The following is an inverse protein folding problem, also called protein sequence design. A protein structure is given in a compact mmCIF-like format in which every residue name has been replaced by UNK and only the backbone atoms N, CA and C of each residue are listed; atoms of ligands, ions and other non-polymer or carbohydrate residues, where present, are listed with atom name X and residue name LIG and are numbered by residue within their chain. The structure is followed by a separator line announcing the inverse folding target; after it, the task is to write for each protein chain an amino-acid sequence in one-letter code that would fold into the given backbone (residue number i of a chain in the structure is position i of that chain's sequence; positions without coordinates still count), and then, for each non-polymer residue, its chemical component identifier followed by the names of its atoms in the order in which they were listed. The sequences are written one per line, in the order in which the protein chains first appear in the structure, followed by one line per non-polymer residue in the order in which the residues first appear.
data_IF_684306303695
#
_entry.id   IF_684306303695
#
_cell.length_a   1.000
_cell.length_b   1.000
_cell.length_c   1.000
_cell.angle_alpha   90.00
_cell.angle_beta   90.00
_cell.angle_gamma   90.00
#
_symmetry.space_group_name_H-M   'P 1'
#
loop_
_entity.id
_entity.type
_entity.pdbx_description
1 polymer ?
#
# COMPACT_ATOMS: atom_id res chain seq x y z
N UNK A 1 -74.64 -2.43 -15.93
CA UNK A 1 -74.70 -3.03 -17.38
C UNK A 1 -72.30 -3.12 -16.96
N UNK A 2 -72.49 -5.03 -16.67
CA UNK A 2 -71.16 -5.41 -16.88
C UNK A 2 -69.57 -5.05 -15.56
N UNK A 3 -69.80 -5.16 -14.79
CA UNK A 3 -68.53 -6.48 -14.62
C UNK A 3 -67.56 -7.16 -15.10
N UNK A 4 -66.57 -7.13 -14.73
CA UNK A 4 -65.31 -8.16 -14.68
C UNK A 4 -64.52 -7.96 -13.53
N UNK A 5 -63.91 -9.32 -12.82
CA UNK A 5 -63.32 -9.55 -11.67
C UNK A 5 -61.71 -10.26 -12.93
N UNK A 6 -60.70 -9.80 -11.80
CA UNK A 6 -59.54 -10.71 -11.87
C UNK A 6 -58.65 -10.23 -10.81
N UNK A 7 -58.83 -10.86 -9.54
CA UNK A 7 -57.78 -12.24 -8.77
C UNK A 7 -56.31 -12.02 -8.94
N UNK A 8 -55.87 -11.92 -7.16
CA UNK A 8 -54.63 -12.75 -6.83
C UNK A 8 -53.74 -13.15 -7.62
N UNK A 9 -52.23 -13.18 -7.82
CA UNK A 9 -51.29 -13.99 -7.63
C UNK A 9 -50.28 -13.33 -6.46
N UNK A 10 -50.10 -14.50 -5.55
CA UNK A 10 -49.09 -14.60 -4.90
C UNK A 10 -47.65 -15.47 -5.76
N UNK A 11 -46.81 -15.43 -5.55
CA UNK A 11 -45.49 -16.07 -6.15
C UNK A 11 -44.29 -15.16 -5.82
N UNK A 12 -42.91 -15.01 -6.16
CA UNK A 12 -42.51 -16.13 -5.05
C UNK A 12 -40.89 -15.54 -4.54
N UNK A 13 -40.52 -15.55 -3.37
CA UNK A 13 -39.43 -15.16 -2.85
C UNK A 13 -38.13 -16.42 -3.38
N UNK A 14 -37.48 -15.97 -4.57
CA UNK A 14 -36.26 -16.78 -5.20
C UNK A 14 -35.15 -16.50 -4.22
N UNK A 15 -35.00 -17.25 -3.29
CA UNK A 15 -33.41 -17.85 -2.59
C UNK A 15 -32.56 -18.43 -3.75
N UNK A 16 -31.59 -17.46 -4.12
CA UNK A 16 -30.20 -17.42 -5.16
C UNK A 16 -29.75 -17.90 -3.98
N UNK A 17 -28.62 -18.56 -4.13
CA UNK A 17 -27.66 -19.54 -3.18
C UNK A 17 -26.14 -18.77 -3.44
N UNK A 18 -25.94 -18.13 -2.01
CA UNK A 18 -24.45 -17.45 -1.85
C UNK A 18 -23.55 -18.89 -2.56
N UNK A 19 -23.00 -18.74 -3.28
CA UNK A 19 -22.19 -19.76 -4.19
C UNK A 19 -20.84 -18.44 -4.62
N UNK A 20 -19.56 -18.64 -3.43
CA UNK A 20 -18.26 -18.57 -4.12
C UNK A 20 -17.79 -17.82 -4.86
N UNK A 21 -17.33 -16.73 -5.13
CA UNK A 21 -16.62 -15.81 -5.65
C UNK A 21 -14.90 -15.43 -4.93
N UNK A 22 -14.20 -16.70 -4.41
CA UNK A 22 -12.86 -16.84 -4.16
C UNK A 22 -12.36 -17.32 -5.51
N UNK A 23 -11.58 -16.52 -6.08
CA UNK A 23 -11.05 -16.62 -7.66
C UNK A 23 -10.60 -15.68 -8.14
N UNK A 24 -10.78 -13.94 -8.07
CA UNK A 24 -10.46 -13.01 -8.70
C UNK A 24 -9.02 -12.30 -7.99
N UNK A 25 -7.97 -13.01 -7.58
CA UNK A 25 -7.33 -11.99 -6.82
C UNK A 25 -5.75 -12.37 -7.27
N UNK A 26 -5.46 -13.83 -8.00
CA UNK A 26 -4.15 -13.75 -8.75
C UNK A 26 -4.14 -13.18 -9.50
N UNK A 27 -4.92 -13.50 -10.41
CA UNK A 27 -5.17 -12.75 -11.92
C UNK A 27 -4.96 -11.07 -12.42
N UNK A 28 -5.29 -10.77 -11.68
CA UNK A 28 -4.65 -9.21 -11.78
C UNK A 28 -3.33 -8.61 -11.39
N UNK A 29 -2.78 -9.69 -10.43
CA UNK A 29 -1.26 -9.11 -10.24
C UNK A 29 -0.43 -9.05 -11.64
N UNK A 30 -0.65 -10.07 -12.13
CA UNK A 30 0.34 -10.88 -13.45
C UNK A 30 0.48 -10.02 -14.68
N UNK A 31 0.05 -8.78 -14.77
CA UNK A 31 -0.44 -8.01 -16.10
C UNK A 31 0.52 -6.23 -15.31
N UNK A 32 1.19 -6.21 -14.52
CA UNK A 32 1.31 -4.76 -14.37
C UNK A 32 2.47 -4.36 -14.58
N UNK A 33 3.61 -5.17 -15.57
CA UNK A 33 4.73 -4.58 -15.82
C UNK A 33 4.94 -4.08 -17.42
N UNK A 34 5.01 -3.34 -17.70
CA UNK A 34 5.28 -2.49 -19.25
C UNK A 34 5.75 -1.41 -19.41
N UNK A 35 5.84 -0.01 -18.58
CA UNK A 35 6.25 1.10 -18.41
C UNK A 35 7.45 1.30 -17.76
N UNK A 36 8.61 1.42 -18.52
CA UNK A 36 9.85 1.66 -17.67
C UNK A 36 9.93 2.76 -16.72
N UNK A 37 8.97 3.81 -17.28
CA UNK A 37 9.34 5.15 -16.32
C UNK A 37 7.89 5.30 -15.81
N UNK A 38 6.96 4.17 -15.12
CA UNK A 38 5.90 3.61 -14.73
C UNK A 38 6.57 2.95 -13.38
N UNK A 39 6.20 3.85 -12.12
CA UNK A 39 6.21 3.05 -11.07
C UNK A 39 4.89 1.65 -10.46
N UNK A 40 5.70 0.79 -9.97
CA UNK A 40 6.41 0.00 -10.11
C UNK A 40 8.00 -0.40 -11.36
N UNK A 41 8.66 0.41 -10.92
CA UNK A 41 9.37 0.80 -12.11
C UNK A 41 11.32 0.86 -12.26
N UNK A 42 11.63 1.52 -13.36
CA UNK A 42 12.88 2.21 -13.21
C UNK A 42 13.08 3.77 -12.82
N UNK A 43 13.58 4.47 -12.10
CA UNK A 43 13.29 5.68 -12.02
C UNK A 43 14.78 6.36 -12.38
N UNK A 44 14.67 6.78 -13.94
CA UNK A 44 16.13 7.35 -13.89
C UNK A 44 16.41 9.06 -13.56
N UNK A 45 17.57 9.19 -13.38
CA UNK A 45 17.91 10.61 -12.59
C UNK A 45 17.26 11.75 -13.73
N UNK A 46 17.15 11.53 -14.87
CA UNK A 46 16.97 12.19 -15.99
C UNK A 46 15.10 12.32 -16.27
N UNK A 47 14.57 12.38 -14.91
CA UNK A 47 13.16 12.98 -14.45
C UNK A 47 13.48 14.07 -13.70
N UNK A 48 13.10 15.08 -14.18
CA UNK A 48 12.41 16.09 -13.99
C UNK A 48 12.22 15.96 -12.41
N UNK A 49 13.53 16.66 -11.65
CA UNK A 49 13.56 16.52 -10.07
C UNK A 49 12.24 17.57 -9.45
N UNK A 50 11.12 17.74 -9.40
CA UNK A 50 10.49 18.41 -8.49
C UNK A 50 11.02 19.62 -7.16
N UNK A 51 11.33 20.63 -7.87
CA UNK A 51 11.62 21.56 -6.81
C UNK A 51 10.57 21.87 -6.03
N UNK A 52 9.62 21.84 -5.79
CA UNK A 52 8.50 22.99 -5.45
C UNK A 52 8.75 21.63 -3.46
N UNK A 53 8.62 22.66 -2.58
CA UNK A 53 8.58 21.85 -1.22
C UNK A 53 7.65 20.94 -1.06
N UNK A 54 7.84 19.61 -0.73
CA UNK A 54 6.86 18.74 -0.61
C UNK A 54 5.79 19.02 0.95
N UNK A 55 5.06 19.54 1.13
CA UNK A 55 4.07 20.14 2.26
C UNK A 55 3.49 18.77 2.91
N UNK A 56 4.09 18.06 3.87
CA UNK A 56 3.40 16.98 4.62
C UNK A 56 3.29 17.78 6.11
N UNK A 57 1.98 17.58 7.00
CA UNK A 57 1.78 17.49 8.12
C UNK A 57 1.32 16.18 8.77
N UNK A 58 2.15 15.30 9.29
CA UNK A 58 1.89 14.17 9.73
C UNK A 58 1.82 14.27 11.69
N UNK A 59 0.38 14.13 12.13
CA UNK A 59 0.12 14.29 13.51
C UNK A 59 -0.04 12.96 14.20
N UNK A 60 -1.05 12.45 13.30
CA UNK A 60 -1.58 11.18 13.91
C UNK A 60 -0.32 9.57 13.99
N UNK A 61 -0.92 8.48 14.65
CA UNK A 61 0.01 7.72 14.55
C UNK A 61 -1.27 6.73 14.23
N UNK A 62 -0.67 5.38 13.06
CA UNK A 62 -1.64 4.27 13.03
C UNK A 62 -2.96 4.09 13.68
N UNK A 63 -3.99 4.01 13.18
CA UNK A 63 -4.69 2.80 14.43
C UNK A 63 -4.47 1.48 14.52
N UNK A 64 -3.98 1.11 13.62
CA UNK A 64 -3.66 -0.18 13.52
C UNK A 64 -2.53 -0.61 12.43
N UNK A 65 -2.27 -1.80 12.43
CA UNK A 65 -1.11 -2.96 11.30
C UNK A 65 -1.40 -4.13 11.27
N UNK A 66 -1.77 -4.38 10.01
CA UNK A 66 -2.26 -5.85 9.55
C UNK A 66 -1.07 -6.58 8.90
N UNK A 67 -0.87 -7.87 8.99
CA UNK A 67 0.06 -8.58 8.23
C UNK A 67 -1.16 -9.14 7.37
N UNK A 68 -1.06 -8.76 5.53
CA UNK A 68 -2.00 -9.59 5.20
C UNK A 68 -1.07 -10.97 4.35
N UNK A 69 -0.14 -11.20 4.32
CA UNK A 69 0.56 -12.47 3.89
C UNK A 69 1.46 -11.39 3.11
N UNK A 70 1.17 -10.77 2.43
CA UNK A 70 2.09 -10.29 1.23
C UNK A 70 2.77 -8.71 1.88
N UNK A 71 2.21 -7.54 2.67
CA UNK A 71 2.94 -6.74 3.23
C UNK A 71 2.17 -6.51 4.76
N UNK A 72 3.06 -5.58 5.50
CA UNK A 72 2.88 -5.46 6.72
C UNK A 72 1.99 -3.94 6.47
N UNK A 73 0.61 -3.38 6.42
CA UNK A 73 -0.20 -2.67 6.31
C UNK A 73 -0.78 -1.99 7.25
N UNK A 74 0.00 -0.64 7.63
CA UNK A 74 -0.76 0.25 8.82
C UNK A 74 -1.37 1.45 8.41
N UNK A 75 -2.85 1.21 8.95
CA UNK A 75 -3.94 2.05 8.38
C UNK A 75 -4.39 3.56 9.71
N UNK A 76 -4.55 4.40 9.05
CA UNK A 76 -5.06 5.51 9.34
C UNK A 76 -6.37 5.50 10.06
N UNK A 77 -6.49 6.88 10.78
CA UNK A 77 -8.56 6.43 11.65
C UNK A 77 -8.70 7.32 10.15
N UNK A 78 -9.98 7.10 10.34
CA UNK A 78 -10.80 7.67 8.74
C UNK A 78 -11.07 9.63 9.03
N UNK A 79 -11.19 9.48 10.33
CA UNK A 79 -10.59 11.63 10.69
C UNK A 79 -9.48 12.11 10.66
N UNK A 80 -8.48 11.50 10.43
CA UNK A 80 -6.86 11.60 10.72
C UNK A 80 -6.60 12.78 10.10
N UNK A 81 -5.75 13.96 11.01
CA UNK A 81 -5.10 14.93 10.33
C UNK A 81 -4.28 15.41 9.33
N UNK A 82 -3.53 13.61 8.99
CA UNK A 82 -2.40 13.52 7.91
C UNK A 82 -2.20 13.93 7.08
N UNK A 83 -2.00 14.82 6.58
CA UNK A 83 -2.40 15.55 4.93
C UNK A 83 -1.04 16.01 4.07
N UNK A 84 -0.82 15.88 2.63
CA UNK A 84 0.11 16.18 2.06
C UNK A 84 -0.71 17.21 0.80
N UNK A 85 0.31 18.36 0.70
CA UNK A 85 -0.20 19.34 -0.29
C UNK A 85 0.48 18.91 -1.34
N UNK A 86 -0.02 19.13 -2.72
CA UNK A 86 0.67 18.72 -3.74
C UNK A 86 -0.20 19.55 -5.20
N UNK A 87 0.12 20.75 -5.73
CA UNK A 87 -0.40 21.44 -6.60
C UNK A 87 -1.24 21.86 -6.42
N UNK A 88 -1.48 22.66 -5.31
CA UNK A 88 -2.76 22.94 -4.26
C UNK A 88 -3.56 21.90 -3.77
N UNK A 89 -3.87 20.88 -4.12
CA UNK A 89 -4.55 19.72 -3.77
C UNK A 89 -4.24 19.11 -2.29
N UNK A 90 -4.94 19.22 -1.42
CA UNK A 90 -5.12 18.51 0.07
C UNK A 90 -5.58 17.17 -0.16
N UNK A 91 -4.63 16.05 0.11
CA UNK A 91 -5.08 14.82 0.18
C UNK A 91 -4.51 14.22 1.75
N UNK A 92 -5.30 13.51 2.10
CA UNK A 92 -5.25 12.80 3.71
C UNK A 92 -4.90 11.38 3.35
N UNK A 93 -4.23 11.05 4.20
CA UNK A 93 -2.75 9.46 4.32
C UNK A 93 -4.09 8.86 5.33
N UNK A 94 -4.53 8.21 4.26
CA UNK A 94 -5.29 6.60 4.57
C UNK A 94 -4.56 5.50 4.82
N UNK A 95 -3.66 5.24 4.59
CA UNK A 95 -2.46 4.05 4.55
C UNK A 95 -1.20 4.03 4.24
N UNK A 96 -0.44 3.16 4.88
CA UNK A 96 1.16 2.92 4.15
C UNK A 96 1.28 1.58 4.33
N UNK A 97 2.41 0.89 3.50
CA UNK A 97 2.73 -0.58 3.87
C UNK A 97 3.87 -0.41 2.97
N UNK A 98 4.85 -2.00 3.18
CA UNK A 98 6.29 -1.96 3.35
C UNK A 98 6.48 -2.93 1.92
N UNK A 99 7.58 -2.61 1.52
CA UNK A 99 7.78 -4.21 0.39
C UNK A 99 9.56 -4.20 0.51
N UNK A 100 9.53 -5.86 0.86
CA UNK A 100 11.35 -5.68 0.59
C UNK A 100 11.51 -6.93 -0.01
N UNK A 101 12.56 -7.24 -1.90
CA UNK A 101 13.07 -5.88 -2.09
C UNK A 101 12.24 -4.40 -2.31
N UNK A 102 13.10 -3.42 -2.54
CA UNK A 102 12.14 -2.29 -3.01
C UNK A 102 11.77 -2.79 -4.45
N UNK A 103 10.53 -2.60 -4.63
CA UNK A 103 9.99 -2.71 -6.01
C UNK A 103 10.64 -1.93 -7.10
N UNK A 104 11.00 -0.48 -6.97
CA UNK A 104 11.24 0.12 -7.45
C UNK A 104 12.30 0.46 -7.58
N UNK A 105 13.36 0.54 -9.00
CA UNK A 105 14.94 1.01 -8.54
C UNK A 105 14.90 3.03 -9.06
N UNK A 106 16.17 2.96 -8.83
CA UNK A 106 16.57 4.61 -9.49
C UNK A 106 17.81 3.92 -10.27
N UNK A 107 18.01 4.54 -11.35
CA UNK A 107 19.20 4.44 -11.90
C UNK A 107 19.59 2.89 -12.21
N UNK A 108 18.52 1.95 -12.24
CA UNK A 108 18.71 0.62 -12.28
C UNK A 108 19.45 0.38 -10.82
N UNK A 109 19.68 0.53 -10.04
CA UNK A 109 19.63 0.46 -7.98
C UNK A 109 18.67 -0.04 -7.77
N UNK A 110 18.12 -1.27 -7.16
CA UNK A 110 17.24 -2.22 -5.94
C UNK A 110 17.98 -1.52 -4.66
N UNK A 111 16.78 -0.85 -3.93
CA UNK A 111 17.10 -0.68 -2.43
C UNK A 111 16.44 -2.11 -1.55
N UNK A 112 16.79 -1.75 -0.29
CA UNK A 112 16.82 -2.73 0.33
C UNK A 112 15.26 -3.22 0.96
N UNK A 113 14.58 -2.32 1.11
CA UNK A 113 12.84 -1.64 1.10
C UNK A 113 12.66 -0.70 0.74
N UNK A 114 10.89 -0.60 0.37
CA UNK A 114 10.61 0.46 -0.33
C UNK A 114 9.21 0.53 0.76
N UNK A 115 8.54 2.02 1.22
CA UNK A 115 7.42 2.46 1.62
C UNK A 115 6.58 3.11 0.54
N UNK A 116 5.34 2.65 0.95
CA UNK A 116 4.41 3.37 0.15
C UNK A 116 3.57 3.74 1.01
N UNK A 117 3.26 5.69 1.02
CA UNK A 117 2.15 6.26 1.99
C UNK A 117 1.13 6.49 0.89
N UNK A 118 -0.09 6.38 1.30
CA UNK A 118 -1.20 6.34 0.02
C UNK A 118 -1.84 6.92 0.75
N UNK A 119 -2.35 8.20 -0.09
CA UNK A 119 -3.25 9.55 0.47
C UNK A 119 -4.49 9.68 -0.29
N UNK A 120 -5.13 10.41 -0.25
CA UNK A 120 -7.00 10.61 -1.23
C UNK A 120 -7.26 11.99 -1.03
N UNK A 121 -7.63 12.45 -1.84
CA UNK A 121 -8.04 13.98 -2.13
C UNK A 121 -9.55 13.57 -1.87
N UNK A 122 -10.33 14.70 -1.69
CA UNK A 122 -11.70 14.62 -1.50
C UNK A 122 -12.25 14.70 -2.98
N UNK A 123 -11.77 14.68 -3.98
CA UNK A 123 -12.32 14.03 -5.46
C UNK A 123 -11.78 12.31 -5.72
N UNK A 124 -11.30 11.94 -4.29
CA UNK A 124 -11.03 10.55 -4.71
C UNK A 124 -9.49 10.13 -5.86
N UNK A 125 -9.08 11.23 -6.39
CA UNK A 125 -7.86 11.47 -6.43
C UNK A 125 -6.35 10.57 -5.83
N UNK A 126 -6.09 9.97 -6.48
CA UNK A 126 -4.85 9.09 -5.02
C UNK A 126 -3.35 9.78 -5.73
N UNK A 127 -2.49 10.31 -4.09
CA UNK A 127 -1.20 10.13 -4.09
C UNK A 127 0.07 9.51 -3.62
N UNK A 128 0.49 8.88 -4.21
CA UNK A 128 1.52 7.64 -3.42
C UNK A 128 2.79 8.42 -2.78
N UNK A 129 3.52 8.72 -2.02
CA UNK A 129 4.79 9.21 -1.04
C UNK A 129 5.72 7.75 -1.27
N UNK A 130 6.58 7.71 -1.97
CA UNK A 130 7.31 6.30 -1.98
C UNK A 130 8.78 6.82 -1.30
N UNK A 131 9.06 5.79 -0.02
CA UNK A 131 10.32 6.19 0.11
C UNK A 131 11.12 5.07 0.24
N UNK A 132 12.57 5.47 0.07
CA UNK A 132 13.38 4.06 -0.32
C UNK A 132 14.25 3.93 1.03
N UNK A 133 14.60 2.66 1.29
CA UNK A 133 15.16 2.22 2.83
C UNK A 133 16.79 1.40 2.32
N UNK A 134 17.75 1.72 2.95
CA UNK A 134 18.98 0.97 2.74
C UNK A 134 19.53 0.35 3.94
N UNK A 135 19.97 -0.76 4.43
CA UNK A 135 20.58 -1.24 5.18
C UNK A 135 21.25 -0.34 6.20
N UNK A 136 21.81 0.34 7.21
CA UNK A 136 22.26 1.16 8.04
C UNK A 136 21.82 1.31 9.65
N UNK A 137 21.48 2.76 10.19
CA UNK A 137 21.22 2.42 11.31
C UNK A 137 19.73 2.40 11.57
N UNK A 138 19.29 1.73 12.57
CA UNK A 138 17.68 1.47 13.17
C UNK A 138 16.80 2.76 12.56
N UNK A 139 15.56 2.64 11.64
CA UNK A 139 14.67 3.32 11.85
C UNK A 139 13.44 3.04 13.29
N UNK A 140 13.46 4.57 14.35
CA UNK A 140 12.61 4.35 15.28
C UNK A 140 11.04 3.94 15.23
N UNK A 141 10.59 4.84 13.89
CA UNK A 141 9.71 4.09 13.59
C UNK A 141 8.71 3.10 13.47
N UNK A 142 10.14 1.81 12.76
CA UNK A 142 10.33 0.95 12.13
C UNK A 142 10.15 0.36 13.25
N UNK A 143 10.87 0.66 14.31
CA UNK A 143 11.00 -0.29 15.45
C UNK A 143 9.66 -0.21 16.22
N UNK A 144 8.79 0.56 16.25
CA UNK A 144 7.39 0.72 16.84
C UNK A 144 6.21 0.19 15.97
N UNK A 145 6.43 0.37 15.19
CA UNK A 145 5.56 -1.05 14.22
C UNK A 145 6.21 -2.15 14.09
N UNK A 146 7.08 -2.72 14.35
CA UNK A 146 7.15 -4.18 14.00
C UNK A 146 7.01 -4.67 15.61
N UNK A 147 7.57 -4.35 16.56
CA UNK A 147 6.71 -4.59 18.00
C UNK A 147 5.09 -4.65 18.27
N UNK A 148 4.08 -3.99 16.88
CA UNK A 148 3.02 -4.11 17.12
C UNK A 148 2.58 -5.40 16.10
N UNK A 149 3.38 -6.14 15.19
CA UNK A 149 3.50 -6.90 14.17
C UNK A 149 2.09 -8.10 14.81
N UNK A 150 1.20 -8.43 14.11
CA UNK A 150 0.29 -9.50 14.79
C UNK A 150 0.86 -10.47 14.40
N UNK A 151 0.93 -11.85 15.05
CA UNK A 151 1.42 -13.34 14.99
C UNK A 151 0.09 -14.19 14.05
N UNK A 152 -0.67 -13.62 13.89
CA UNK A 152 -1.97 -14.32 12.89
C UNK A 152 -2.32 -13.29 11.58
N UNK A 153 -2.11 -13.83 10.23
CA UNK A 153 -2.66 -13.39 9.30
C UNK A 153 -3.89 -12.36 9.10
N UNK A 154 -4.13 -11.66 8.68
CA UNK A 154 -5.58 -10.63 8.48
C UNK A 154 -6.00 -10.36 9.95
N UNK A 155 -5.12 -10.68 10.92
CA UNK A 155 -5.17 -10.33 12.00
C UNK A 155 -5.36 -8.49 12.59
N UNK A 156 -5.96 -7.56 12.32
CA UNK A 156 -5.68 -5.85 12.81
C UNK A 156 -5.06 -6.31 13.94
N UNK A 157 -4.05 -5.31 14.45
CA UNK A 157 -3.34 -5.38 15.54
C UNK A 157 -3.08 -4.05 16.08
N UNK A 158 -3.71 -3.27 17.36
CA UNK A 158 -3.37 -1.94 17.91
C UNK A 158 -1.89 -2.02 17.98
N UNK A 159 -1.18 -1.01 17.91
CA UNK A 159 0.22 -0.42 17.84
C UNK A 159 0.41 -0.36 19.34
N UNK A 160 1.71 -0.80 19.73
CA UNK A 160 1.91 -0.97 20.95
C UNK A 160 2.21 0.23 21.97
N UNK A 161 2.76 1.33 20.95
CA UNK A 161 2.86 2.78 21.60
C UNK A 161 2.47 3.43 20.06
N UNK A 162 2.04 4.99 20.03
CA UNK A 162 2.42 5.87 18.92
C UNK A 162 3.37 6.13 18.64
N UNK A 163 3.39 5.70 16.96
CA UNK A 163 4.37 6.10 16.03
C UNK A 163 4.27 7.48 15.38
N UNK A 164 5.50 7.96 15.42
CA UNK A 164 5.51 9.34 14.84
C UNK A 164 6.18 9.18 13.33
N UNK A 165 5.03 9.31 12.59
CA UNK A 165 5.49 9.03 10.43
C UNK A 165 6.29 9.87 10.21
N UNK A 166 6.52 10.58 10.83
CA UNK A 166 7.49 11.58 10.33
C UNK A 166 9.31 11.59 9.86
N UNK A 167 9.54 9.97 11.18
CA UNK A 167 10.55 9.61 11.11
C UNK A 167 10.52 8.49 9.83
N UNK A 168 9.46 8.29 9.34
CA UNK A 168 9.29 7.77 7.78
C UNK A 168 9.56 8.67 6.73
N UNK A 169 10.37 9.90 6.85
CA UNK A 169 10.40 10.71 5.85
C UNK A 169 12.02 11.02 5.91
N UNK A 170 12.52 11.27 4.72
CA UNK A 170 13.55 11.90 5.06
C UNK A 170 13.48 13.32 5.18
N UNK A 171 14.56 14.39 5.75
CA UNK A 171 14.71 15.76 6.07
C UNK A 171 14.39 16.05 4.64
N UNK A 172 15.34 16.14 3.73
CA UNK A 172 15.48 16.94 2.27
C UNK A 172 14.30 15.65 1.71
N UNK A 173 13.22 16.60 1.27
CA UNK A 173 12.17 15.82 0.40
C UNK A 173 11.87 15.83 -1.06
N UNK A 174 13.37 16.80 -1.32
CA UNK A 174 13.47 16.48 -2.88
C UNK A 174 12.87 15.19 -3.44
N UNK A 175 11.87 15.45 -4.73
CA UNK A 175 11.71 14.23 -5.13
C UNK A 175 11.21 14.11 -6.69
N UNK A 176 11.17 13.16 -7.41
CA UNK A 176 10.86 12.84 -9.01
C UNK A 176 8.98 12.42 -8.47
N UNK A 177 8.69 13.52 -9.45
CA UNK A 177 7.21 13.13 -10.09
C UNK A 177 7.05 12.25 -11.30
N UNK A 178 6.06 11.22 -10.87
CA UNK A 178 5.64 10.24 -11.73
C UNK A 178 4.06 10.67 -12.05
N UNK A 179 3.07 10.89 -13.09
CA UNK A 179 2.26 10.39 -13.51
C UNK A 179 1.84 9.14 -13.57
N UNK A 180 0.82 8.56 -13.33
CA UNK A 180 0.41 7.06 -13.65
C UNK A 180 -0.73 7.43 -15.03
N UNK A 181 0.51 6.85 -16.01
CA UNK A 181 -0.64 6.56 -17.07
C UNK A 181 -1.81 5.66 -17.53
N UNK A 182 -2.67 6.39 -17.71
CA UNK A 182 -4.07 6.13 -17.96
C UNK A 182 -4.24 4.76 -18.80
N UNK A 183 -2.97 4.34 -19.40
CA UNK A 183 -2.81 3.20 -20.14
C UNK A 183 -2.00 1.82 -19.15
N UNK A 184 -1.60 2.36 -18.19
CA UNK A 184 -0.95 1.70 -17.50
C UNK A 184 -1.46 0.69 -16.95
N UNK A 185 -1.24 -0.98 -16.66
CA UNK A 185 -1.82 -1.90 -16.78
C UNK A 185 -1.77 -2.22 -14.63
N UNK A 186 -0.93 -0.73 -14.34
CA UNK A 186 -1.13 -0.81 -12.76
C UNK A 186 -2.92 -0.93 -12.40
N UNK A 187 -3.06 -1.39 -11.38
CA UNK A 187 -4.24 -1.24 -10.71
C UNK A 187 -4.87 0.45 -10.12
N UNK A 188 -3.52 1.52 -10.14
CA UNK A 188 -3.22 2.66 -9.58
C UNK A 188 -3.63 3.38 -10.68
N UNK A 189 -4.51 3.67 -11.76
CA UNK A 189 -4.90 4.34 -12.90
C UNK A 189 -4.52 5.99 -12.41
N UNK A 190 -4.16 6.66 -12.92
CA UNK A 190 -3.85 8.53 -12.45
C UNK A 190 -3.25 8.49 -11.11
N UNK A 191 -2.92 7.65 -10.56
CA UNK A 191 -2.14 8.24 -9.50
C UNK A 191 -1.08 8.92 -9.48
N UNK A 192 -0.78 9.74 -8.40
CA UNK A 192 0.54 10.79 -8.99
C UNK A 192 1.37 9.89 -8.20
N UNK A 193 2.65 9.60 -8.27
CA UNK A 193 3.69 9.35 -7.57
C UNK A 193 4.72 10.16 -7.43
N UNK A 194 5.19 10.47 -6.15
CA UNK A 194 5.82 11.04 -5.59
C UNK A 194 7.04 10.22 -4.68
N UNK A 195 8.14 10.05 -5.47
CA UNK A 195 9.53 9.26 -5.11
C UNK A 195 10.53 9.87 -4.80
N UNK A 196 10.65 10.01 -3.44
CA UNK A 196 11.46 11.07 -2.72
C UNK A 196 13.16 10.08 -2.97
N UNK A 197 14.03 11.22 -2.71
CA UNK A 197 15.24 10.99 -4.08
C UNK A 197 16.70 10.57 -2.56
N UNK A 198 15.92 10.72 -1.33
CA UNK A 198 16.68 10.84 0.08
C UNK A 198 16.43 9.39 0.60
N UNK A 199 17.41 8.32 0.60
CA UNK A 199 17.11 6.55 1.24
C UNK A 199 17.03 7.25 2.66
N UNK A 200 15.69 6.78 3.58
CA UNK A 200 16.01 6.10 4.65
C UNK A 200 16.84 5.14 4.88
N UNK A 201 17.12 4.99 6.36
CA UNK A 201 18.49 3.75 6.64
C UNK A 201 17.12 2.82 7.36
N UNK A 202 17.81 1.57 7.52
CA UNK A 202 17.19 0.33 8.60
C UNK A 202 18.14 -0.36 9.13
N UNK A 203 18.46 -1.04 10.15
CA UNK A 203 19.20 -1.93 10.40
C UNK A 203 19.11 -3.39 9.60
N UNK A 204 19.95 -4.48 9.50
CA UNK A 204 19.96 -5.27 9.35
C UNK A 204 18.71 -5.96 9.98
N UNK A 205 18.88 -5.89 11.24
CA UNK A 205 17.73 -7.01 12.11
C UNK A 205 16.53 -6.52 12.05
N UNK A 206 15.93 -5.23 11.89
CA UNK A 206 15.00 -4.72 11.04
C UNK A 206 14.17 -5.16 9.94
N UNK A 207 15.23 -5.45 8.86
CA UNK A 207 14.94 -5.47 7.44
C UNK A 207 14.73 -7.02 7.41
N UNK A 208 15.28 -8.01 8.26
CA UNK A 208 15.23 -9.31 8.73
C UNK A 208 13.85 -9.93 9.48
N UNK A 209 13.38 -8.95 9.99
CA UNK A 209 12.30 -9.58 10.61
C UNK A 209 10.72 -8.67 9.91
N UNK A 210 11.19 -8.10 9.33
CA UNK A 210 10.06 -7.57 8.08
C UNK A 210 10.10 -9.12 6.94
N UNK A 211 11.12 -9.04 6.45
CA UNK A 211 11.43 -10.37 5.49
C UNK A 211 10.78 -11.67 6.09
N UNK A 212 11.45 -12.34 7.12
CA UNK A 212 11.08 -13.25 7.77
C UNK A 212 9.04 -13.47 7.96
N UNK A 213 8.64 -12.20 8.39
CA UNK A 213 7.52 -11.84 8.94
C UNK A 213 6.17 -11.73 7.35
N UNK A 214 6.90 -11.64 6.15
CA UNK A 214 5.98 -11.69 5.09
C UNK A 214 6.09 -13.05 4.45
N UNK A 215 7.61 -12.76 4.16
CA UNK A 215 7.63 -14.30 3.52
C UNK A 215 7.94 -16.12 4.13
N UNK A 216 7.65 -16.14 5.22
CA UNK A 216 7.29 -17.23 5.94
C UNK A 216 6.15 -17.18 5.46
N UNK A 217 5.39 -16.80 4.95
CA UNK A 217 3.87 -17.71 5.11
C UNK A 217 4.05 -17.50 3.11
N UNK A 218 4.43 -16.87 2.40
CA UNK A 218 4.49 -17.27 1.38
C UNK A 218 5.51 -18.87 0.83
N UNK A 219 6.31 -19.34 1.59
CA UNK A 219 6.44 -20.70 1.73
C UNK A 219 5.20 -21.55 2.33
N UNK A 220 4.54 -20.79 3.36
CA UNK A 220 3.16 -21.60 4.13
C UNK A 220 2.23 -21.82 3.12
N UNK A 221 1.74 -21.08 1.88
CA UNK A 221 0.87 -21.33 1.27
C UNK A 221 1.38 -22.17 -0.04
N UNK A 222 2.52 -22.11 -0.45
CA UNK A 222 2.91 -22.76 -1.32
C UNK A 222 2.91 -24.24 -0.94
N UNK A 223 3.52 -24.61 0.46
CA UNK A 223 3.12 -25.90 1.19
C UNK A 223 2.06 -26.30 1.48
N UNK A 224 1.09 -25.14 1.68
CA UNK A 224 -0.36 -26.19 1.28
C UNK A 224 -0.79 -26.36 -0.15
N UNK A 225 -0.44 -25.47 -0.74
CA UNK A 225 -1.46 -25.71 -2.07
C UNK A 225 -0.08 -27.46 -3.19
N UNK A 226 0.82 -27.41 -2.46
CA UNK A 226 1.08 -28.58 -3.09
C UNK A 226 0.95 -30.29 -2.13
N UNK A 227 -0.28 -29.64 -1.21
CA UNK A 227 -0.64 -30.87 -0.57
C UNK A 227 -1.03 -31.98 -1.37
N UNK A 228 0.39 -32.84 -1.67
CA UNK A 228 -0.13 -34.26 -1.92
C UNK A 228 -0.95 -35.22 -1.25
N UNK A 229 -2.53 -35.48 -1.87
CA UNK A 229 -3.25 -36.38 -1.90
C UNK A 229 -2.15 -38.01 -1.67
N UNK A 230 -1.71 -38.42 -0.21
CA UNK A 230 -1.37 -39.96 -0.06
C UNK A 230 -2.86 -40.70 0.59
#
# INVERSE_FOLDING_TARGET
MKSRLCTSTLLAFFLLPISVFAGDQEEEHQLCQTDINQPPGDIRSVSEAHVSQLEVQYIDSPSELVNNGLTLLASMRSFTANTLRLDDQLYTLEEFHFHAPAENTIDGKRYDMELHLMHRNSKGELAVVVVMFTEGAPNKALEGLWQSIPSVLEKRATLFAPVDINLLLPVDKTYWRLNGSPSSPSCLENAVWVVLQHPLTLSPAQLEKFTLTVHNHESTVAALSTGTTR
#
